data_IF_429105134797
#
_entry.id   IF_429105134797
#
_cell.length_a   1.000
_cell.length_b   1.000
_cell.length_c   1.000
_cell.angle_alpha   90.00
_cell.angle_beta   90.00
_cell.angle_gamma   90.00
#
_symmetry.space_group_name_H-M   'P 1'
#
loop_
_entity.id
_entity.type
_entity.pdbx_description
1 polymer ?
#
# COMPACT_ATOMS: atom_id res chain seq x y z
N UNK A 1 -22.35 12.91 -9.31
CA UNK A 1 -22.06 11.61 -8.34
C UNK A 1 -23.18 10.94 -7.69
N UNK A 2 -23.37 9.56 -8.23
CA UNK A 2 -24.87 8.88 -7.83
C UNK A 2 -24.39 8.42 -6.23
N UNK A 3 -25.43 9.24 -5.68
CA UNK A 3 -25.57 8.03 -4.34
C UNK A 3 -26.71 7.26 -4.41
N UNK A 4 -26.47 6.39 -3.37
CA UNK A 4 -27.46 5.69 -3.04
C UNK A 4 -27.66 5.47 -1.46
N UNK A 5 -28.76 5.52 -1.09
CA UNK A 5 -29.24 5.24 0.43
C UNK A 5 -29.70 3.94 0.85
N UNK A 6 -28.47 2.97 1.73
CA UNK A 6 -29.41 1.65 2.36
C UNK A 6 -29.29 1.51 3.65
N UNK A 7 -30.21 1.22 4.21
CA UNK A 7 -29.87 1.25 5.44
C UNK A 7 -29.47 2.41 6.27
N UNK A 8 -30.41 3.68 6.02
CA UNK A 8 -29.95 5.17 6.51
C UNK A 8 -28.28 5.24 6.11
N UNK A 9 -27.68 5.20 5.36
CA UNK A 9 -26.33 4.51 5.04
C UNK A 9 -25.80 5.28 3.42
N UNK A 10 -25.57 6.24 3.53
CA UNK A 10 -25.16 6.84 2.00
C UNK A 10 -23.90 6.58 1.35
N UNK A 11 -24.17 5.81 0.08
CA UNK A 11 -22.92 4.78 -0.80
C UNK A 11 -22.88 6.12 -2.00
N UNK A 12 -21.52 5.95 -2.33
CA UNK A 12 -21.62 6.48 -3.42
C UNK A 12 -20.84 5.87 -4.48
N UNK A 13 -22.05 5.09 -5.56
CA UNK A 13 -21.45 4.24 -6.75
C UNK A 13 -20.68 5.08 -7.50
N UNK A 14 -19.42 4.05 -7.73
CA UNK A 14 -18.54 4.54 -8.92
C UNK A 14 -18.59 3.88 -9.90
N UNK A 15 -18.20 4.30 -11.28
CA UNK A 15 -17.45 3.06 -11.66
C UNK A 15 -16.22 1.98 -11.19
N UNK A 16 -16.18 0.71 -11.98
CA UNK A 16 -15.05 -0.02 -11.59
C UNK A 16 -14.01 0.83 -11.87
N UNK A 17 -13.50 1.00 -13.17
CA UNK A 17 -11.85 1.76 -13.35
C UNK A 17 -11.94 2.59 -12.26
N UNK A 18 -12.94 3.97 -12.11
CA UNK A 18 -12.37 4.56 -11.19
C UNK A 18 -12.33 4.16 -9.68
N UNK A 19 -13.11 3.40 -8.91
CA UNK A 19 -12.76 2.36 -8.02
C UNK A 19 -11.56 2.10 -7.53
N UNK A 20 -10.63 1.10 -8.59
CA UNK A 20 -9.46 0.64 -8.60
C UNK A 20 -8.37 1.80 -8.88
N UNK A 21 -8.66 2.76 -9.83
CA UNK A 21 -8.05 4.17 -9.40
C UNK A 21 -7.88 4.51 -8.32
N UNK A 22 -9.22 4.45 -7.12
CA UNK A 22 -8.71 5.33 -5.77
C UNK A 22 -8.16 4.33 -5.03
N UNK A 23 -8.74 2.97 -5.61
CA UNK A 23 -7.87 2.17 -4.11
C UNK A 23 -6.30 2.39 -4.17
N UNK A 24 -5.28 2.20 -6.01
CA UNK A 24 -4.08 2.69 -5.64
C UNK A 24 -3.79 3.73 -5.56
N UNK A 25 -4.84 4.90 -5.64
CA UNK A 25 -4.28 6.25 -4.91
C UNK A 25 -4.45 6.31 -3.27
N UNK A 26 -5.02 5.90 -2.73
CA UNK A 26 -5.34 5.20 -1.39
C UNK A 26 -4.20 4.60 -0.86
N UNK A 27 -3.61 3.36 -1.92
CA UNK A 27 -2.46 2.56 -1.00
C UNK A 27 -0.95 3.33 -1.48
N UNK A 28 -1.38 4.20 -2.11
CA UNK A 28 0.15 5.12 -2.87
C UNK A 28 0.05 6.70 -1.41
N UNK A 29 -1.26 6.26 -0.47
CA UNK A 29 -0.82 7.42 1.13
C UNK A 29 -0.31 6.57 1.97
N UNK A 30 -0.02 5.09 2.31
CA UNK A 30 1.06 4.88 2.80
C UNK A 30 2.54 5.52 2.46
N UNK A 31 2.85 5.84 3.50
CA UNK A 31 4.09 7.12 3.22
C UNK A 31 5.19 6.38 2.15
N UNK A 32 5.61 7.47 1.21
CA UNK A 32 6.63 7.04 0.29
C UNK A 32 7.65 5.33 1.04
N UNK A 33 7.36 4.37 0.82
CA UNK A 33 8.90 3.38 1.30
C UNK A 33 9.81 4.02 0.44
N UNK A 34 10.91 4.13 1.33
CA UNK A 34 12.23 4.09 0.99
C UNK A 34 12.37 3.09 -0.39
N UNK A 35 12.24 3.88 -1.43
CA UNK A 35 12.52 2.69 -2.71
C UNK A 35 14.16 2.39 -2.91
N UNK A 36 14.56 1.48 -2.71
CA UNK A 36 15.56 0.99 -2.44
C UNK A 36 15.87 0.15 -4.17
N UNK A 37 17.23 0.35 -4.52
CA UNK A 37 17.81 -0.11 -5.75
C UNK A 37 18.52 -1.91 -5.59
N UNK A 38 18.16 -2.34 -6.21
CA UNK A 38 18.22 -4.01 -6.46
C UNK A 38 19.37 -4.22 -5.49
N UNK A 39 20.77 -3.73 -5.70
CA UNK A 39 22.06 -3.50 -4.80
C UNK A 39 21.73 -3.49 -3.30
N UNK A 40 20.91 -1.73 -3.08
CA UNK A 40 20.57 -1.78 -1.92
C UNK A 40 19.36 -2.44 -0.88
N UNK A 41 19.01 -3.21 -1.60
CA UNK A 41 17.81 -3.91 -1.06
C UNK A 41 18.74 -5.29 -0.46
N UNK A 42 19.56 -6.03 -1.55
CA UNK A 42 20.42 -7.10 -1.20
C UNK A 42 21.27 -6.70 0.12
N UNK A 43 21.80 -5.59 -0.16
CA UNK A 43 23.13 -5.43 1.08
C UNK A 43 22.20 -5.13 2.18
N UNK A 44 20.71 -4.47 2.40
CA UNK A 44 20.07 -4.20 3.86
C UNK A 44 19.68 -5.34 4.47
N UNK A 45 18.97 -6.59 3.19
CA UNK A 45 18.52 -7.86 3.75
C UNK A 45 19.66 -8.70 4.53
N UNK A 46 20.86 -8.72 3.72
CA UNK A 46 22.20 -9.73 4.37
C UNK A 46 22.08 -8.93 5.58
N UNK A 47 22.41 -7.35 5.88
CA UNK A 47 22.31 -6.91 7.15
C UNK A 47 21.95 -7.25 8.00
N UNK A 48 20.33 -7.61 8.00
CA UNK A 48 19.25 -7.69 8.67
C UNK A 48 19.31 -9.73 8.99
N UNK A 49 19.80 -10.39 8.22
CA UNK A 49 19.89 -11.67 8.27
C UNK A 49 20.93 -11.99 9.45
N UNK A 50 22.46 -11.21 9.40
CA UNK A 50 23.25 -11.16 10.22
C UNK A 50 23.25 -10.76 11.50
N UNK A 51 22.28 -9.87 11.75
CA UNK A 51 21.71 -9.07 12.90
C UNK A 51 21.02 -10.80 13.27
N UNK A 52 19.78 -11.08 13.03
CA UNK A 52 19.00 -12.03 13.66
C UNK A 52 20.01 -13.17 13.75
N UNK A 53 20.83 -13.55 12.67
CA UNK A 53 21.94 -15.02 13.36
C UNK A 53 23.08 -14.24 14.85
N UNK A 54 23.08 -13.12 14.83
CA UNK A 54 24.21 -12.96 15.73
C UNK A 54 23.40 -12.48 17.21
N UNK A 55 22.02 -12.27 16.86
CA UNK A 55 21.40 -12.36 18.29
C UNK A 55 20.56 -13.85 18.83
N UNK A 56 21.40 -14.77 18.07
CA UNK A 56 20.84 -15.93 18.84
C UNK A 56 22.07 -16.75 19.20
#
# INVERSE_FOLDING_TARGET
>A
MNTLVIDNKSYVVVPEEDYRELQKKAALKTKSEKVLSLEEAKAYSKKLIRKWASDK
#
